data_IF_944221617724
#
_entry.id   IF_944221617724
#
_cell.length_a   1.000
_cell.length_b   1.000
_cell.length_c   1.000
_cell.angle_alpha   90.00
_cell.angle_beta   90.00
_cell.angle_gamma   90.00
#
_symmetry.space_group_name_H-M   'P 1'
#
loop_
_entity.id
_entity.type
_entity.pdbx_description
1 polymer ?
#
# COMPACT_ATOMS: atom_id res chain seq x y z
N UNK A 1 6.55 9.61 -6.44
CA UNK A 1 6.57 8.06 -6.68
C UNK A 1 5.57 8.37 -7.90
N UNK A 2 5.22 9.32 -8.60
CA UNK A 2 4.43 9.12 -9.86
C UNK A 2 5.37 9.00 -11.16
N UNK A 3 5.38 8.05 -11.86
CA UNK A 3 6.12 7.92 -12.85
C UNK A 3 7.13 6.37 -12.39
N UNK A 4 6.84 6.09 -11.26
CA UNK A 4 7.23 4.57 -10.44
C UNK A 4 6.97 3.73 -11.04
N UNK A 5 7.61 2.71 -10.96
CA UNK A 5 7.01 0.92 -11.00
C UNK A 5 7.56 0.51 -10.03
N UNK A 6 6.33 -0.31 -9.42
CA UNK A 6 6.13 -0.90 -8.24
C UNK A 6 6.23 -2.37 -8.16
N UNK A 7 6.88 -3.04 -7.86
CA UNK A 7 7.09 -4.32 -7.49
C UNK A 7 6.05 -4.52 -5.99
N UNK A 8 4.93 -5.63 -6.68
CA UNK A 8 4.29 -5.98 -5.30
C UNK A 8 4.50 -7.82 -5.16
N UNK A 9 4.52 -7.98 -4.19
CA UNK A 9 4.66 -9.29 -3.73
C UNK A 9 2.91 -9.40 -3.20
N UNK A 10 1.81 -10.30 -3.61
CA UNK A 10 0.26 -10.74 -3.28
C UNK A 10 0.25 -11.64 -1.74
N UNK A 11 1.65 -12.78 -2.15
CA UNK A 11 1.90 -13.67 -0.94
C UNK A 11 2.50 -12.95 0.78
N UNK A 12 2.48 -11.87 0.65
CA UNK A 12 3.33 -11.53 1.55
C UNK A 12 1.90 -10.70 2.49
N UNK A 13 1.97 -11.29 3.62
CA UNK A 13 1.44 -10.21 4.76
C UNK A 13 2.60 -8.86 5.09
N UNK A 14 1.57 -8.02 5.40
CA UNK A 14 2.09 -7.00 5.69
C UNK A 14 2.25 -6.52 7.42
N UNK A 15 3.33 -5.84 7.40
CA UNK A 15 3.92 -5.19 8.91
C UNK A 15 3.88 -3.75 9.44
N UNK A 16 4.23 -3.29 9.87
CA UNK A 16 4.20 -2.24 10.44
C UNK A 16 5.05 -1.19 9.47
N UNK A 17 4.50 0.04 8.91
CA UNK A 17 5.26 0.93 7.83
C UNK A 17 5.23 0.34 6.59
N UNK A 18 4.37 -0.84 5.99
CA UNK A 18 5.22 -1.24 4.75
C UNK A 18 4.23 -0.29 4.13
N UNK A 19 4.26 -0.03 3.14
CA UNK A 19 3.56 0.12 1.77
C UNK A 19 2.72 -1.23 0.85
N UNK A 20 1.56 -1.32 0.99
CA UNK A 20 0.73 -1.95 0.44
C UNK A 20 0.18 -1.52 -0.69
N UNK A 21 -0.54 -2.05 -1.29
CA UNK A 21 -1.59 -2.07 -2.42
C UNK A 21 -2.72 -2.67 -2.10
N UNK A 22 -3.95 -2.21 -2.17
CA UNK A 22 -5.15 -2.48 -2.08
C UNK A 22 -6.45 -2.20 -3.16
N UNK A 23 -7.04 -2.87 -3.47
CA UNK A 23 -8.44 -2.96 -4.44
C UNK A 23 -9.61 -1.77 -3.44
N UNK A 24 -9.76 -0.54 -3.98
CA UNK A 24 -10.91 0.19 -3.37
C UNK A 24 -11.62 0.49 -4.89
N UNK A 25 -12.82 0.26 -4.81
CA UNK A 25 -14.14 0.47 -5.84
C UNK A 25 -13.34 0.26 -7.42
N UNK A 26 -12.75 -0.58 -7.20
CA UNK A 26 -12.15 -1.19 -8.83
C UNK A 26 -10.69 -0.49 -9.07
N UNK A 27 -10.13 0.35 -8.56
CA UNK A 27 -9.27 0.82 -8.33
C UNK A 27 -8.20 0.43 -7.59
N UNK A 28 -6.70 0.38 -7.95
CA UNK A 28 -5.72 0.06 -7.22
C UNK A 28 -4.82 1.32 -6.05
N UNK A 29 -5.12 1.26 -5.20
CA UNK A 29 -4.68 2.51 -4.55
C UNK A 29 -3.41 1.88 -3.12
N UNK A 30 -2.70 2.91 -3.23
CA UNK A 30 -1.36 2.88 -2.12
C UNK A 30 -1.33 2.95 -1.17
N UNK A 31 -1.34 2.47 0.45
CA UNK A 31 -1.13 3.27 1.53
C UNK A 31 -0.15 2.67 2.47
N UNK A 32 0.31 3.28 3.15
CA UNK A 32 1.43 3.04 4.46
C UNK A 32 0.70 2.42 5.30
N UNK A 33 1.20 1.32 5.92
CA UNK A 33 0.29 0.55 7.13
C UNK A 33 0.82 1.14 8.72
N UNK A 34 0.38 1.57 9.34
CA UNK A 34 0.27 1.83 10.39
C UNK A 34 -0.01 1.50 11.64
N UNK A 35 0.46 1.16 12.79
CA UNK A 35 -0.19 -0.03 13.94
C UNK A 35 -0.31 0.93 15.32
N UNK A 36 -1.15 0.80 15.85
CA UNK A 36 -1.75 1.30 16.45
C UNK A 36 -2.32 0.92 17.83
N UNK A 37 -1.76 0.17 18.75
CA UNK A 37 -1.83 -1.19 19.88
C UNK A 37 -2.05 -2.50 19.08
N UNK A 38 -2.93 -3.13 19.06
CA UNK A 38 -3.27 -3.75 18.10
C UNK A 38 -4.19 -4.02 16.69
N UNK A 39 -4.28 -2.29 16.42
CA UNK A 39 -4.90 -2.33 15.41
C UNK A 39 -4.41 -2.11 14.14
N UNK A 40 -3.88 -2.72 12.78
CA UNK A 40 -3.57 -1.70 11.98
C UNK A 40 -4.57 -0.70 11.36
N UNK A 41 -4.56 0.58 10.78
CA UNK A 41 -4.81 1.37 9.81
C UNK A 41 -4.29 1.66 8.85
N UNK A 42 -4.42 1.69 7.59
CA UNK A 42 -3.75 2.03 6.30
C UNK A 42 -3.93 3.69 5.72
N UNK A 43 -2.91 4.04 5.96
CA UNK A 43 -2.84 5.52 5.92
C UNK A 43 -2.15 6.43 4.30
N UNK A 44 -3.24 6.94 3.32
CA UNK A 44 -2.65 7.45 2.23
C UNK A 44 -0.92 8.00 2.04
N UNK A 45 -0.10 8.01 1.39
CA UNK A 45 1.18 8.23 1.14
C UNK A 45 1.09 9.72 1.41
N UNK A 46 0.56 10.61 1.11
CA UNK A 46 0.03 11.82 0.75
C UNK A 46 0.03 12.39 2.07
N UNK A 47 -0.57 12.02 3.07
CA UNK A 47 -1.42 12.35 4.13
C UNK A 47 -2.75 12.13 3.88
N UNK A 48 -3.78 12.32 5.03
CA UNK A 48 -5.03 12.41 4.79
C UNK A 48 -6.04 11.62 5.87
N UNK A 49 -7.20 11.45 5.72
CA UNK A 49 -7.52 10.51 6.60
C UNK A 49 -7.04 8.87 6.23
N UNK A 50 -7.25 8.22 6.94
CA UNK A 50 -6.68 6.76 7.71
C UNK A 50 -7.87 5.95 6.98
N UNK A 51 -7.81 4.56 6.48
CA UNK A 51 -9.00 3.47 6.48
C UNK A 51 -8.68 1.77 6.87
N UNK A 52 -9.45 1.19 7.03
CA UNK A 52 -9.53 0.22 7.22
C UNK A 52 -9.91 -0.64 5.99
N UNK A 53 -9.51 -1.60 5.54
CA UNK A 53 -9.57 -2.13 4.26
C UNK A 53 -9.61 -4.26 4.70
N UNK A 54 -10.66 -4.68 4.18
CA UNK A 54 -10.52 -6.13 3.88
C UNK A 54 -9.57 -6.75 3.39
N UNK A 55 -9.25 -8.45 3.95
CA UNK A 55 -8.45 -9.31 3.33
C UNK A 55 -8.36 -9.51 1.60
N UNK A 56 -9.99 -8.89 1.11
CA UNK A 56 -10.31 -9.20 -0.05
C UNK A 56 -10.40 -8.08 -0.99
N UNK A 57 -9.87 -6.92 -0.07
CA UNK A 57 -8.90 -5.20 -0.88
C UNK A 57 -7.77 -5.39 -0.72
N UNK A 58 -7.42 -6.52 0.26
CA UNK A 58 -5.83 -6.56 0.20
C UNK A 58 -5.14 -7.16 -1.11
N UNK A 59 -4.32 -6.55 -1.66
CA UNK A 59 -3.50 -7.05 -2.94
C UNK A 59 -2.67 -7.81 -2.67
N UNK A 60 -1.41 -6.91 -1.94
CA UNK A 60 -0.31 -7.28 -1.39
C UNK A 60 0.93 -6.21 -0.80
N UNK A 61 1.87 -6.17 -0.99
CA UNK A 61 2.90 -5.29 0.04
C UNK A 61 4.01 -5.30 -1.40
N UNK A 62 4.28 -3.63 -1.33
CA UNK A 62 5.36 -3.09 -2.09
C UNK A 62 6.24 -3.78 -1.63
N UNK A 63 7.47 -4.37 -2.50
CA UNK A 63 8.59 -4.96 -2.38
C UNK A 63 9.79 -4.26 -3.11
N UNK A 64 9.95 -3.53 -4.23
CA UNK A 64 10.49 -2.86 -4.61
C UNK A 64 10.02 -1.76 -5.24
N UNK A 65 10.72 -0.11 -5.11
CA UNK A 65 10.45 0.68 -6.48
C UNK A 65 11.39 1.07 -6.95
N UNK A 66 10.95 0.69 -8.22
CA UNK A 66 12.11 0.98 -9.71
C UNK A 66 11.63 2.37 -10.05
N UNK A 67 12.64 3.89 -10.00
CA UNK A 67 12.06 5.15 -10.68
C UNK A 67 12.27 5.20 -11.87
N UNK A 68 11.61 5.62 -12.89
CA UNK A 68 11.68 4.95 -14.44
C UNK A 68 11.60 6.89 -14.97
N UNK A 69 12.60 7.45 -14.54
CA UNK A 69 13.21 8.42 -15.36
C UNK A 69 12.60 8.56 -16.95
N UNK A 70 11.76 9.19 -17.18
CA UNK A 70 11.34 8.87 -18.86
C UNK A 70 12.53 9.88 -19.62
N UNK A 71 12.80 8.97 -20.41
CA UNK A 71 13.80 8.88 -21.76
C UNK A 71 13.31 9.23 -22.26
#
# INVERSE_FOLDING_TARGET
MEGDVLVVDEARSYGHADLVVAEVEGEYWLFKTHHVGSRCRLLPPLGGEGCFITATQFRGVVVRQARCWAV
#
